data_IF_883098793666
#
_entry.id   IF_883098793666
#
_cell.length_a   1.000
_cell.length_b   1.000
_cell.length_c   1.000
_cell.angle_alpha   90.00
_cell.angle_beta   90.00
_cell.angle_gamma   90.00
#
_symmetry.space_group_name_H-M   'P 1'
#
loop_
_entity.id
_entity.type
_entity.pdbx_description
1 polymer ?
#
# COMPACT_ATOMS: atom_id res chain seq x y z
N UNK A 1 19.01 3.12 15.47
CA UNK A 1 17.76 2.74 16.65
C UNK A 1 17.40 1.56 15.90
N UNK A 2 16.88 0.77 16.45
CA UNK A 2 15.63 0.00 16.52
C UNK A 2 14.50 0.23 16.81
N UNK A 3 13.18 0.39 16.23
CA UNK A 3 12.10 0.57 16.52
C UNK A 3 11.15 0.15 18.22
N UNK A 4 12.07 -1.12 18.30
CA UNK A 4 11.97 -2.09 20.00
C UNK A 4 12.15 -1.38 20.93
N UNK A 5 13.23 -1.04 20.68
CA UNK A 5 14.56 -0.32 22.07
C UNK A 5 13.93 1.15 21.81
N UNK A 6 13.10 1.86 21.32
CA UNK A 6 13.24 3.26 21.70
C UNK A 6 11.62 3.29 21.36
N UNK A 7 10.61 3.26 21.07
CA UNK A 7 8.92 3.27 21.31
C UNK A 7 8.02 2.83 21.30
N UNK A 8 8.20 1.21 21.06
CA UNK A 8 7.55 0.01 20.60
C UNK A 8 7.08 -0.17 21.97
N UNK A 9 7.65 -0.51 23.14
CA UNK A 9 7.58 -1.01 24.18
C UNK A 9 7.87 -2.90 23.79
N UNK A 10 6.06 -2.99 24.09
CA UNK A 10 5.66 -4.34 24.30
C UNK A 10 5.19 -5.37 23.07
N UNK A 11 5.43 -6.26 22.71
CA UNK A 11 5.02 -6.59 20.90
C UNK A 11 4.31 -7.58 21.47
N UNK A 12 3.16 -7.54 20.42
CA UNK A 12 2.15 -8.59 19.94
C UNK A 12 2.92 -9.04 18.94
N UNK A 13 2.57 -10.58 18.85
CA UNK A 13 3.06 -11.30 17.99
C UNK A 13 2.80 -11.42 16.46
N UNK A 14 3.64 -10.49 15.80
CA UNK A 14 4.04 -10.08 14.00
C UNK A 14 3.83 -11.85 13.40
N UNK A 15 2.29 -11.82 12.72
CA UNK A 15 2.14 -13.48 12.22
C UNK A 15 2.65 -13.01 10.63
N UNK A 16 3.10 -14.47 9.71
CA UNK A 16 3.55 -14.43 8.57
C UNK A 16 2.53 -14.10 7.51
N UNK A 17 1.21 -14.06 8.05
CA UNK A 17 -0.21 -13.54 7.06
C UNK A 17 0.06 -12.14 7.01
N UNK A 18 0.16 -11.23 8.35
CA UNK A 18 0.62 -9.99 7.79
C UNK A 18 1.43 -9.27 7.27
N UNK A 19 3.06 -10.24 6.81
CA UNK A 19 4.06 -10.10 6.15
C UNK A 19 3.80 -10.00 4.79
N UNK A 20 2.83 -11.13 4.02
CA UNK A 20 2.22 -11.45 3.19
C UNK A 20 0.81 -9.93 2.72
N UNK A 21 0.12 -9.33 3.56
CA UNK A 21 -1.08 -8.83 3.40
C UNK A 21 -0.30 -7.42 2.74
N UNK A 22 0.82 -7.15 3.54
CA UNK A 22 2.17 -6.14 2.96
C UNK A 22 2.82 -6.37 2.19
N UNK A 23 2.35 -7.35 1.10
CA UNK A 23 3.51 -7.35 0.09
C UNK A 23 4.94 -7.41 0.04
N UNK A 24 5.34 -8.21 1.61
CA UNK A 24 6.88 -8.08 1.70
C UNK A 24 7.13 -9.79 1.15
N UNK A 25 8.48 -9.56 0.83
CA UNK A 25 9.19 -11.05 0.73
C UNK A 25 9.38 -12.06 1.79
N UNK A 26 8.78 -12.89 1.47
CA UNK A 26 9.01 -14.40 2.72
C UNK A 26 10.33 -14.39 3.13
N UNK A 27 11.61 -14.14 2.57
CA UNK A 27 12.62 -14.41 2.73
C UNK A 27 13.14 -13.66 4.22
N UNK A 28 13.55 -15.29 5.17
CA UNK A 28 13.67 -14.72 6.85
C UNK A 28 14.47 -13.12 6.67
N UNK A 29 15.65 -13.06 5.74
CA UNK A 29 16.64 -12.10 6.05
C UNK A 29 15.87 -10.80 5.64
N UNK A 30 14.52 -10.80 4.52
CA UNK A 30 14.21 -9.27 4.86
C UNK A 30 13.25 -8.96 5.51
N UNK A 31 12.24 -10.14 6.52
CA UNK A 31 11.39 -9.36 7.21
C UNK A 31 11.78 -9.89 8.90
N UNK A 32 12.99 -10.22 8.94
CA UNK A 32 13.17 -10.34 10.75
C UNK A 32 14.17 -9.07 10.87
N UNK A 33 13.94 -8.45 12.03
CA UNK A 33 14.86 -7.77 12.97
C UNK A 33 16.22 -8.48 13.23
N UNK A 34 16.85 -7.51 13.59
CA UNK A 34 18.07 -8.29 14.08
C UNK A 34 18.35 -9.04 15.64
N UNK A 35 16.61 -9.04 15.89
CA UNK A 35 16.67 -9.60 17.13
C UNK A 35 16.27 -11.17 16.62
N UNK A 36 16.08 -11.62 15.45
CA UNK A 36 16.07 -12.64 14.54
C UNK A 36 14.46 -13.14 14.85
N UNK A 37 13.65 -12.17 15.07
CA UNK A 37 12.09 -11.94 15.24
C UNK A 37 11.62 -11.26 13.78
N UNK A 38 10.50 -11.23 13.87
CA UNK A 38 9.92 -10.54 12.80
C UNK A 38 9.74 -9.58 12.95
N UNK A 39 9.53 -8.20 12.32
CA UNK A 39 10.16 -6.31 12.22
C UNK A 39 8.93 -6.34 12.89
N UNK A 40 8.93 -5.67 14.05
CA UNK A 40 7.66 -5.19 15.02
C UNK A 40 6.77 -4.06 14.34
N UNK A 41 7.87 -3.03 13.37
CA UNK A 41 7.08 -2.26 12.83
C UNK A 41 6.37 -2.44 11.50
N UNK A 42 6.07 -4.12 11.26
CA UNK A 42 4.96 -4.32 10.70
C UNK A 42 3.85 -4.53 11.16
N UNK A 43 3.18 -4.30 12.72
CA UNK A 43 2.34 -4.30 13.44
C UNK A 43 1.73 -3.19 13.84
N UNK A 44 3.11 -2.09 14.27
CA UNK A 44 2.91 -0.39 13.80
C UNK A 44 2.04 0.23 13.03
N UNK A 45 2.64 -0.51 11.63
CA UNK A 45 2.03 0.34 10.23
C UNK A 45 0.67 -0.36 9.86
N UNK A 46 0.59 -1.64 10.82
CA UNK A 46 -0.47 -2.57 9.98
C UNK A 46 -2.33 -1.79 10.10
N UNK A 47 -2.02 -1.35 10.86
CA UNK A 47 -3.72 -0.81 10.90
C UNK A 47 -3.80 0.86 9.93
N UNK A 48 -3.20 1.35 9.72
CA UNK A 48 -2.75 2.64 9.30
C UNK A 48 -2.98 1.91 7.57
N UNK A 49 -1.69 0.48 7.65
CA UNK A 49 -2.01 -0.11 5.96
C UNK A 49 -3.22 -0.66 5.89
N UNK A 50 -3.95 -1.33 6.53
CA UNK A 50 -5.57 -1.90 6.63
C UNK A 50 -6.18 -0.34 5.59
N UNK A 51 -6.22 0.36 6.78
CA UNK A 51 -7.11 1.61 6.35
C UNK A 51 -6.85 2.76 4.81
N UNK A 52 -5.56 2.53 4.64
CA UNK A 52 -5.42 3.38 3.23
C UNK A 52 -5.86 2.10 2.09
N UNK A 53 -5.20 0.73 2.47
CA UNK A 53 -5.40 -0.46 1.25
C UNK A 53 -7.28 -0.30 0.72
N UNK A 54 -7.91 0.08 1.41
CA UNK A 54 -9.71 0.15 1.71
C UNK A 54 -10.19 1.77 0.83
N UNK A 55 -8.81 2.21 0.87
CA UNK A 55 -9.52 3.36 0.26
C UNK A 55 -8.63 3.73 -1.15
N UNK A 56 -7.52 2.99 -1.67
CA UNK A 56 -6.89 2.71 -2.94
C UNK A 56 -7.38 2.13 -3.81
N UNK A 57 -7.69 1.86 -4.90
CA UNK A 57 -8.23 0.68 -6.23
C UNK A 57 -7.08 -0.32 -6.02
N UNK A 58 -7.20 -1.23 -6.58
CA UNK A 58 -6.87 -2.48 -6.46
C UNK A 58 -5.77 -2.36 -7.86
N UNK A 59 -4.62 -2.81 -7.76
CA UNK A 59 -3.46 -2.82 -8.82
C UNK A 59 -4.43 -3.69 -10.36
N UNK A 60 -4.30 -3.29 -11.48
CA UNK A 60 -4.77 -3.22 -12.64
C UNK A 60 -6.39 -2.94 -12.96
N UNK A 61 -6.60 -2.31 -11.48
CA UNK A 61 -7.63 -1.11 -11.71
C UNK A 61 -7.99 -0.22 -12.79
N UNK A 62 -8.94 -0.21 -13.66
CA UNK A 62 -9.42 1.15 -14.68
C UNK A 62 -9.52 2.12 -13.71
N UNK A 63 -8.85 3.22 -13.84
CA UNK A 63 -9.11 4.51 -12.91
C UNK A 63 -9.22 5.93 -13.73
N UNK A 64 -10.11 6.87 -13.40
CA UNK A 64 -10.10 8.15 -14.31
C UNK A 64 -9.00 9.04 -13.52
N UNK A 65 -8.43 9.86 -14.31
CA UNK A 65 -7.20 10.62 -13.52
C UNK A 65 -7.11 12.04 -14.34
N UNK A 66 -6.80 13.09 -13.59
CA UNK A 66 -7.17 14.29 -14.52
C UNK A 66 -6.59 14.21 -15.99
N UNK A 67 -5.42 13.75 -16.00
CA UNK A 67 -5.10 13.73 -17.51
C UNK A 67 -5.83 12.41 -17.98
N UNK A 68 -6.84 11.84 -17.52
CA UNK A 68 -7.78 10.54 -18.81
C UNK A 68 -7.93 9.44 -17.85
N UNK A 69 -7.86 8.12 -18.39
CA UNK A 69 -8.37 7.63 -18.11
C UNK A 69 -7.22 6.65 -18.19
N UNK A 70 -6.98 5.75 -17.05
CA UNK A 70 -5.66 4.47 -16.66
C UNK A 70 -5.64 3.79 -16.14
N UNK A 71 -4.99 2.59 -16.41
CA UNK A 71 -4.74 1.49 -15.45
C UNK A 71 -4.05 1.68 -14.57
N UNK A 72 -4.05 1.07 -12.84
CA UNK A 72 -2.99 1.39 -12.02
C UNK A 72 -2.18 0.32 -11.88
N UNK A 73 -0.88 0.35 -12.31
CA UNK A 73 0.40 -0.21 -12.63
C UNK A 73 1.43 -0.30 -11.38
N UNK A 74 0.72 0.09 -10.19
CA UNK A 74 2.34 0.60 -8.91
C UNK A 74 1.04 0.83 -7.45
N UNK A 75 1.21 0.50 -6.66
CA UNK A 75 0.96 1.28 -5.40
C UNK A 75 2.05 1.28 -4.52
N UNK A 76 1.95 2.81 -4.08
CA UNK A 76 2.53 2.84 -2.39
C UNK A 76 1.26 3.40 -1.18
N UNK A 77 1.24 2.01 -0.62
CA UNK A 77 0.05 1.88 -0.11
C UNK A 77 -0.20 2.96 1.18
N UNK A 78 1.05 2.82 2.12
CA UNK A 78 1.59 3.51 3.00
C UNK A 78 1.34 5.13 2.52
N UNK A 79 2.54 5.85 1.21
CA UNK A 79 2.36 6.62 0.91
C UNK A 79 0.61 7.01 0.12
N UNK A 80 0.11 6.32 0.33
CA UNK A 80 -1.16 6.59 -0.59
C UNK A 80 -1.02 7.16 -2.25
N UNK A 81 -0.32 6.44 -2.58
CA UNK A 81 0.48 6.84 -4.05
C UNK A 81 -0.01 5.56 -4.97
N UNK A 82 -0.25 5.90 -5.91
CA UNK A 82 -0.90 5.20 -7.39
C UNK A 82 0.03 5.69 -8.59
N UNK A 83 0.19 4.63 -9.06
CA UNK A 83 1.01 4.88 -10.93
C UNK A 83 0.14 4.44 -11.55
N UNK A 84 -0.24 4.94 -12.49
CA UNK A 84 -0.84 4.88 -13.65
C UNK A 84 -0.56 5.12 -15.29
N UNK A 85 -0.69 3.77 -15.90
CA UNK A 85 -0.67 3.85 -16.73
C UNK A 85 -1.70 4.10 -17.81
N UNK A 86 -1.53 5.51 -18.94
CA UNK A 86 -2.82 6.18 -19.39
C UNK A 86 -2.20 5.88 -20.56
N UNK A 87 -3.57 4.92 -21.50
CA UNK A 87 -3.06 5.02 -23.47
C UNK A 87 -2.64 6.52 -23.96
N UNK A 88 -1.55 6.75 -24.40
CA UNK A 88 -1.44 7.38 -25.20
C UNK A 88 -0.35 8.52 -24.69
N UNK A 89 -0.02 8.22 -23.13
CA UNK A 89 1.58 8.97 -22.83
C UNK A 89 2.48 7.91 -22.70
N UNK A 90 3.09 8.69 -22.75
CA UNK A 90 4.67 7.34 -23.08
C UNK A 90 5.57 7.07 -21.74
N UNK A 91 5.03 7.64 -20.28
CA UNK A 91 5.26 7.31 -19.10
C UNK A 91 4.09 7.28 -18.30
N UNK A 92 4.37 6.46 -17.44
CA UNK A 92 3.70 6.12 -16.19
C UNK A 92 3.39 7.33 -15.19
N UNK A 93 2.38 7.77 -14.37
CA UNK A 93 2.54 9.29 -13.77
C UNK A 93 1.54 8.31 -12.26
N UNK A 94 2.08 9.52 -11.41
CA UNK A 94 1.96 9.25 -10.44
C UNK A 94 0.98 10.13 -9.51
N UNK A 95 0.15 9.48 -9.09
CA UNK A 95 -1.11 10.52 -8.62
C UNK A 95 -1.20 9.91 -7.11
N UNK A 96 -1.51 10.82 -6.11
CA UNK A 96 -2.23 11.09 -4.74
C UNK A 96 -3.32 10.50 -4.72
N UNK A 97 -3.55 9.98 -3.47
CA UNK A 97 -5.36 9.44 -3.70
C UNK A 97 -6.28 10.83 -3.31
N UNK A 98 -5.90 11.94 -2.90
CA UNK A 98 -6.42 12.90 -2.73
C UNK A 98 -6.70 13.60 -4.51
N UNK A 99 -5.12 13.59 -5.40
CA UNK A 99 -6.03 13.98 -6.82
C UNK A 99 -7.21 13.50 -7.60
N UNK A 100 -6.66 12.02 -7.18
CA UNK A 100 -8.20 11.03 -8.03
C UNK A 100 -9.45 11.33 -7.29
N UNK A 101 -9.47 12.18 -6.20
CA UNK A 101 -10.59 12.17 -5.46
C UNK A 101 -11.42 13.67 -5.85
N UNK A 102 -10.84 14.91 -5.98
CA UNK A 102 -10.90 15.80 -6.32
C UNK A 102 -11.07 15.90 -8.14
N UNK A 103 -10.91 15.03 -8.84
CA UNK A 103 -10.78 14.63 -9.73
C UNK A 103 -12.52 14.00 -9.88
N UNK A 104 -13.11 13.33 -9.39
CA UNK A 104 -14.40 12.58 -9.05
C UNK A 104 -14.49 11.21 -9.91
N UNK A 105 -12.75 11.03 -9.42
CA UNK A 105 -12.82 9.25 -10.20
C UNK A 105 -12.64 8.76 -8.89
N UNK A 106 -14.09 7.71 -9.07
CA UNK A 106 -14.59 6.74 -7.91
C UNK A 106 -13.90 5.66 -9.26
N UNK A 107 -12.82 4.50 -8.44
CA UNK A 107 -13.01 3.32 -8.92
C UNK A 107 -14.33 2.71 -9.38
N UNK A 108 -14.22 2.20 -10.99
CA UNK A 108 -15.06 1.03 -11.50
C UNK A 108 -15.77 0.10 -10.98
N UNK A 109 -14.98 -0.63 -9.63
CA UNK A 109 -15.55 -1.30 -9.28
C UNK A 109 -16.44 -1.11 -8.29
N UNK A 110 -17.56 -1.07 -8.77
CA UNK A 110 -19.24 -1.28 -7.95
C UNK A 110 -18.74 -2.49 -6.85
N UNK A 111 -19.31 -2.03 -5.53
CA UNK A 111 -19.71 -2.88 -4.10
C UNK A 111 -21.03 -3.97 -5.25
N UNK A 112 -20.58 -5.24 -4.64
CA UNK A 112 -21.27 -6.15 -4.45
C UNK A 112 -20.40 -7.03 -3.71
N UNK A 113 -20.83 -7.70 -2.34
CA UNK A 113 -22.17 -7.87 -1.36
C UNK A 113 -21.49 -8.17 -0.26
#
# INVERSE_FOLDING_TARGET
>A
MLCCSTFLGDFDPVSIKMAKDQNLSLNPTKISGLCGRLMCCLKYENDEYESAKEQLPDLGEMIVTPDGTGKVVGLNILGRVMQVDIPGQERVLEYTLEEIQEAGAVSLQSSTD
#
